data_IF_398899751061
#
_entry.id   IF_398899751061
#
_cell.length_a   1.000
_cell.length_b   1.000
_cell.length_c   1.000
_cell.angle_alpha   90.00
_cell.angle_beta   90.00
_cell.angle_gamma   90.00
#
_symmetry.space_group_name_H-M   'P 1'
#
loop_
_entity.id
_entity.type
_entity.pdbx_description
1 polymer ?
#
# COMPACT_ATOMS: atom_id res chain seq x y z
N UNK A 1 8.24 -14.98 10.59
CA UNK A 1 8.94 -14.87 9.52
C UNK A 1 8.05 -15.32 8.56
N UNK A 2 8.10 -14.01 7.43
CA UNK A 2 7.25 -14.15 6.29
C UNK A 2 7.62 -14.78 5.12
N UNK A 3 6.35 -15.56 4.82
CA UNK A 3 6.92 -16.46 3.51
C UNK A 3 6.81 -16.61 2.23
N UNK A 4 7.23 -17.45 1.31
CA UNK A 4 7.31 -16.60 0.20
C UNK A 4 5.70 -17.05 -0.45
N UNK A 5 4.77 -18.12 0.17
CA UNK A 5 3.47 -17.74 -0.12
C UNK A 5 2.77 -17.06 0.44
N UNK A 6 2.97 -16.31 1.30
CA UNK A 6 2.55 -14.64 1.66
C UNK A 6 2.86 -13.77 0.89
N UNK A 7 4.02 -14.04 0.64
CA UNK A 7 4.50 -12.44 -0.34
C UNK A 7 3.59 -12.55 -1.95
N UNK A 8 3.48 -13.79 -2.36
CA UNK A 8 2.70 -14.20 -3.62
C UNK A 8 1.67 -13.78 -3.28
N UNK A 9 1.01 -14.30 -2.32
CA UNK A 9 -0.36 -13.93 -2.03
C UNK A 9 -0.74 -12.44 -2.53
N UNK A 10 0.06 -11.47 -1.76
CA UNK A 10 0.49 -10.22 -1.52
C UNK A 10 0.33 -9.89 -2.93
N UNK A 11 1.04 -9.93 -3.74
CA UNK A 11 1.54 -9.34 -5.25
C UNK A 11 0.43 -9.84 -6.20
N UNK A 12 -0.65 -11.12 -6.08
CA UNK A 12 -1.79 -11.21 -6.72
C UNK A 12 -2.66 -10.15 -6.18
N UNK A 13 -3.30 -10.27 -4.82
CA UNK A 13 -4.37 -9.12 -4.44
C UNK A 13 -3.49 -7.76 -5.06
N UNK A 14 -2.61 -7.55 -4.53
CA UNK A 14 -2.47 -6.27 -4.97
C UNK A 14 -2.57 -5.94 -6.91
N UNK A 15 -1.97 -6.73 -7.51
CA UNK A 15 -2.25 -6.86 -8.97
C UNK A 15 -4.14 -6.72 -9.50
N UNK A 16 -4.79 -7.23 -8.60
CA UNK A 16 -6.04 -7.50 -8.93
C UNK A 16 -6.82 -5.75 -8.44
N UNK A 17 -6.40 -5.45 -7.15
CA UNK A 17 -7.26 -4.55 -6.92
C UNK A 17 -6.86 -3.36 -7.95
N UNK A 18 -5.04 -3.37 -8.17
CA UNK A 18 -5.14 -2.31 -9.49
C UNK A 18 -5.94 -2.35 -10.53
N UNK A 19 -6.37 -3.89 -11.20
CA UNK A 19 -6.82 -3.78 -12.48
C UNK A 19 -8.73 -3.22 -12.04
N UNK A 20 -8.91 -3.61 -10.94
CA UNK A 20 -10.15 -3.39 -10.65
C UNK A 20 -10.42 -1.40 -9.91
N UNK A 21 -9.21 -1.10 -9.75
CA UNK A 21 -9.49 0.50 -9.69
C UNK A 21 -9.43 1.13 -11.19
N UNK A 22 -9.01 0.24 -12.20
CA UNK A 22 -9.26 0.89 -13.33
C UNK A 22 -10.56 0.95 -14.41
N UNK A 23 -11.65 0.06 -13.82
CA UNK A 23 -12.47 -0.65 -14.68
C UNK A 23 -13.76 0.81 -13.67
N UNK A 24 -13.35 1.46 -13.18
CA UNK A 24 -14.52 2.63 -12.71
C UNK A 24 -13.39 4.05 -13.32
N UNK A 25 -14.24 4.77 -14.07
CA UNK A 25 -13.52 6.22 -14.50
C UNK A 25 -13.28 7.28 -13.49
N UNK A 26 -14.14 7.14 -12.00
CA UNK A 26 -14.05 8.01 -11.12
C UNK A 26 -12.68 7.74 -10.41
N UNK A 27 -11.91 6.37 -10.53
CA UNK A 27 -11.09 5.69 -9.68
C UNK A 27 -9.68 5.90 -10.55
N UNK A 28 -9.97 5.56 -11.71
CA UNK A 28 -8.64 6.41 -12.82
C UNK A 28 -8.52 7.66 -12.70
N UNK A 29 -9.25 8.38 -12.46
CA UNK A 29 -9.62 10.29 -12.41
C UNK A 29 -8.28 10.36 -11.59
N UNK A 30 -9.40 9.92 -10.23
CA UNK A 30 -8.66 10.15 -8.70
C UNK A 30 -7.13 9.58 -8.68
N UNK A 31 -6.99 8.28 -9.59
CA UNK A 31 -5.56 7.96 -9.30
C UNK A 31 -4.39 8.80 -9.92
N UNK A 32 -4.40 9.38 -11.50
CA UNK A 32 -4.08 9.92 -12.19
C UNK A 32 -4.01 11.08 -11.66
N UNK A 33 -4.87 11.51 -11.29
CA UNK A 33 -4.67 13.45 -10.48
C UNK A 33 -3.82 13.49 -9.33
N UNK A 34 -3.98 11.76 -8.36
CA UNK A 34 -3.34 12.46 -7.43
C UNK A 34 -1.73 12.26 -7.61
N UNK A 35 -0.95 11.36 -8.47
CA UNK A 35 0.36 11.15 -8.95
C UNK A 35 0.51 12.27 -9.89
N UNK A 36 0.17 13.17 -10.32
CA UNK A 36 0.00 14.15 -11.23
C UNK A 36 0.27 15.37 -9.91
N UNK A 37 -0.38 15.60 -9.09
CA UNK A 37 -0.25 16.18 -7.50
C UNK A 37 1.09 16.48 -6.92
N UNK A 38 0.95 15.29 -6.97
CA UNK A 38 2.45 14.86 -6.28
C UNK A 38 3.64 15.50 -7.08
N UNK A 39 3.51 15.53 -7.94
CA UNK A 39 4.61 16.09 -8.76
C UNK A 39 5.55 14.58 -9.81
N UNK A 40 5.01 13.92 -9.40
CA UNK A 40 5.42 12.79 -10.23
C UNK A 40 4.85 11.22 -10.50
N UNK A 41 4.19 11.49 -12.09
CA UNK A 41 3.62 9.78 -12.52
C UNK A 41 4.19 8.93 -12.78
N UNK A 42 5.51 8.59 -12.78
CA UNK A 42 6.16 7.76 -12.94
C UNK A 42 6.08 6.35 -11.60
N UNK A 43 5.66 6.52 -10.49
CA UNK A 43 5.30 5.72 -9.70
C UNK A 43 4.22 4.30 -9.92
N UNK A 44 3.47 5.64 -10.79
CA UNK A 44 2.00 4.86 -11.50
C UNK A 44 2.39 3.77 -12.51
N UNK A 45 3.57 4.58 -13.42
CA UNK A 45 3.40 3.78 -14.52
C UNK A 45 4.38 2.72 -14.21
N UNK A 46 5.36 2.40 -13.60
CA UNK A 46 5.79 1.59 -12.89
C UNK A 46 5.40 0.55 -11.83
N UNK A 47 4.09 0.58 -11.51
CA UNK A 47 3.19 0.44 -9.92
C UNK A 47 3.59 -1.31 -10.65
N UNK A 48 2.98 -1.97 -11.90
CA UNK A 48 3.09 -3.14 -12.20
C UNK A 48 3.95 -3.78 -12.25
N UNK A 49 5.27 -3.43 -12.50
CA UNK A 49 6.81 -3.68 -12.64
C UNK A 49 7.48 -4.01 -11.30
N UNK A 50 7.15 -2.94 -10.37
CA UNK A 50 7.77 -2.62 -9.01
C UNK A 50 6.64 -3.77 -8.27
N UNK A 51 5.59 -4.14 -8.56
CA UNK A 51 5.24 -5.16 -7.80
C UNK A 51 5.43 -6.64 -7.90
N UNK A 52 5.79 -6.88 -9.43
CA UNK A 52 6.44 -8.29 -9.75
C UNK A 52 7.78 -8.23 -9.41
N UNK A 53 8.40 -7.11 -8.88
CA UNK A 53 9.70 -7.03 -8.70
C UNK A 53 10.19 -7.21 -6.94
N UNK A 54 8.97 -6.77 -6.39
CA UNK A 54 8.88 -6.98 -5.22
C UNK A 54 9.30 -8.38 -4.37
N UNK A 55 10.68 -8.28 -3.36
CA UNK A 55 11.19 -9.54 -2.54
C UNK A 55 10.99 -9.22 -1.01
N UNK A 56 10.46 -10.46 -0.39
CA UNK A 56 11.08 -10.33 0.65
C UNK A 56 11.49 -9.39 1.27
N UNK A 57 12.86 -9.12 1.02
CA UNK A 57 13.69 -8.77 2.16
C UNK A 57 13.28 -7.13 2.10
N UNK A 58 12.70 -6.76 1.00
CA UNK A 58 12.09 -5.06 0.78
C UNK A 58 11.39 -5.13 1.77
N UNK A 59 9.92 -5.92 2.04
CA UNK A 59 9.03 -5.92 3.24
C UNK A 59 9.91 -5.71 4.10
N UNK A 60 11.19 -6.82 4.72
CA UNK A 60 11.14 -6.54 5.86
C UNK A 60 12.24 -5.31 6.27
N UNK A 61 12.82 -4.83 5.01
CA UNK A 61 13.32 -3.46 5.45
C UNK A 61 12.59 -1.97 5.04
N UNK A 62 11.58 -2.39 4.77
CA UNK A 62 10.26 -1.01 5.28
C UNK A 62 9.95 -1.39 6.43
N UNK A 63 9.29 -2.51 7.19
CA UNK A 63 8.87 -2.88 8.46
C UNK A 63 10.25 -2.31 9.95
N UNK A 64 10.89 -2.39 9.42
CA UNK A 64 12.37 -2.01 10.43
C UNK A 64 12.48 -0.91 10.51
N UNK A 65 12.10 -0.14 8.91
CA UNK A 65 12.22 1.54 8.89
C UNK A 65 11.31 2.20 9.41
N UNK A 66 9.94 1.51 9.63
CA UNK A 66 8.76 2.79 9.93
C UNK A 66 8.10 1.59 11.02
N UNK A 67 8.08 0.45 11.47
CA UNK A 67 7.70 0.37 12.43
C UNK A 67 8.58 0.13 13.80
N UNK A 68 8.51 1.82 14.12
CA UNK A 68 9.40 1.82 15.33
C UNK A 68 8.36 2.94 16.06
N UNK A 69 8.42 2.73 17.65
CA UNK A 69 8.34 3.37 18.70
C UNK A 69 8.02 4.96 18.39
N UNK A 70 9.06 5.84 17.75
CA UNK A 70 9.09 6.89 17.18
C UNK A 70 8.18 7.52 16.40
N UNK A 71 7.65 6.66 15.48
CA UNK A 71 6.68 7.05 14.33
C UNK A 71 5.36 6.50 15.22
N UNK A 72 5.31 5.62 16.12
CA UNK A 72 3.71 5.18 16.59
C UNK A 72 2.93 5.80 17.11
N UNK A 73 1.90 6.28 17.07
CA UNK A 73 1.04 6.91 17.80
C UNK A 73 -0.22 6.03 18.23
N UNK A 74 -0.81 5.93 19.22
CA UNK A 74 -1.47 4.92 19.70
C UNK A 74 -2.68 5.88 20.16
N UNK A 75 -4.03 5.63 19.75
CA UNK A 75 -5.54 6.01 19.97
C UNK A 75 -6.59 4.72 20.51
N UNK A 76 -7.15 5.41 21.72
CA UNK A 76 -8.33 4.27 22.03
C UNK A 76 -9.24 4.36 22.33
N UNK A 77 -10.53 4.35 21.64
CA UNK A 77 -11.26 4.86 21.56
C UNK A 77 -12.36 3.85 22.86
N UNK A 78 -13.07 4.47 23.74
CA UNK A 78 -13.44 3.80 24.92
C UNK A 78 -15.16 4.35 24.73
N UNK A 79 -15.69 3.15 25.55
CA UNK A 79 -16.64 3.82 26.07
C UNK A 79 -17.33 4.83 27.17
N UNK A 80 -18.11 6.16 26.64
CA UNK A 80 -18.59 6.89 27.76
C UNK A 80 -18.86 6.33 28.75
N UNK A 81 -18.36 6.56 30.09
CA UNK A 81 -18.57 6.14 31.22
C UNK A 81 -20.50 6.64 32.25
N UNK A 82 -20.62 7.75 31.08
CA UNK A 82 -22.33 8.77 31.66
C UNK A 82 -23.44 8.46 30.36
N UNK A 83 -23.82 7.18 30.61
CA UNK A 83 -24.58 6.75 29.82
C UNK A 83 -25.71 5.78 30.91
#
# INVERSE_FOLDING_TARGET
KISQKDLQRVKNNVKSDFIFSLNNASAVANIYGSYLARGDINPLLDYEKDIQNLELKDLISCAKKYFIQENSTTVILRKDSNG
#
